data_IF_185746416006
#
_entry.id   IF_185746416006
#
_cell.length_a   1.000
_cell.length_b   1.000
_cell.length_c   1.000
_cell.angle_alpha   90.00
_cell.angle_beta   90.00
_cell.angle_gamma   90.00
#
_symmetry.space_group_name_H-M   'P 1'
#
loop_
_entity.id
_entity.type
_entity.pdbx_description
1 polymer ?
#
# COMPACT_ATOMS: atom_id res chain seq x y z
N UNK A 1 4.82 -10.59 -25.69
CA UNK A 1 5.64 -11.91 -24.30
C UNK A 1 6.69 -10.79 -24.00
N UNK A 2 6.80 -9.86 -22.65
CA UNK A 2 7.69 -8.95 -21.99
C UNK A 2 8.52 -10.52 -21.40
N UNK A 3 9.66 -10.35 -21.24
CA UNK A 3 10.47 -10.53 -20.08
C UNK A 3 10.30 -9.77 -19.04
N UNK A 4 9.80 -10.82 -18.17
CA UNK A 4 9.22 -9.62 -16.84
C UNK A 4 10.89 -10.02 -15.88
N UNK A 5 12.27 -9.95 -16.01
CA UNK A 5 13.08 -9.03 -15.30
C UNK A 5 12.88 -8.27 -13.90
N UNK A 6 13.06 -9.04 -12.43
CA UNK A 6 12.95 -8.02 -11.39
C UNK A 6 13.83 -6.47 -11.72
N UNK A 7 14.78 -6.47 -12.35
CA UNK A 7 15.06 -4.97 -13.41
C UNK A 7 14.24 -3.89 -13.79
N UNK A 8 12.96 -4.81 -14.06
CA UNK A 8 12.17 -3.73 -15.03
C UNK A 8 10.96 -3.50 -13.81
N UNK A 9 10.99 -3.88 -12.50
CA UNK A 9 9.92 -3.13 -11.75
C UNK A 9 9.97 -2.00 -11.22
N UNK A 10 11.33 -1.74 -10.88
CA UNK A 10 11.96 -0.33 -10.25
C UNK A 10 11.21 0.43 -11.03
N UNK A 11 11.22 0.93 -12.29
CA UNK A 11 10.94 1.67 -13.25
C UNK A 11 9.18 2.06 -12.78
N UNK A 12 8.52 0.94 -13.37
CA UNK A 12 7.00 0.87 -12.79
C UNK A 12 7.05 1.16 -11.45
N UNK A 13 7.39 0.18 -10.72
CA UNK A 13 7.21 1.13 -9.32
C UNK A 13 7.26 2.38 -9.04
N UNK A 14 8.19 2.98 -9.54
CA UNK A 14 8.66 4.77 -9.53
C UNK A 14 7.35 5.19 -10.11
N UNK A 15 7.13 4.80 -11.17
CA UNK A 15 5.31 5.24 -11.87
C UNK A 15 4.23 5.30 -10.63
N UNK A 16 4.03 3.99 -10.35
CA UNK A 16 3.31 3.64 -9.38
C UNK A 16 3.33 4.63 -8.34
N UNK A 17 4.15 4.53 -7.57
CA UNK A 17 3.97 5.58 -6.54
C UNK A 17 3.99 7.00 -6.54
N UNK A 18 5.01 7.43 -7.81
CA UNK A 18 4.74 8.85 -8.19
C UNK A 18 3.12 9.18 -8.56
N UNK A 19 2.46 8.31 -9.12
CA UNK A 19 1.02 8.54 -9.88
C UNK A 19 0.08 8.71 -8.41
N UNK A 20 0.40 7.92 -7.35
CA UNK A 20 0.11 7.25 -5.56
C UNK A 20 0.24 8.93 -5.10
N UNK A 21 1.37 9.21 -5.23
CA UNK A 21 1.64 10.39 -4.37
C UNK A 21 0.77 11.78 -4.77
N UNK A 22 1.14 11.85 -6.38
CA UNK A 22 0.18 13.17 -7.10
C UNK A 22 -1.28 13.18 -6.46
N UNK A 23 -1.86 11.87 -6.95
CA UNK A 23 -3.13 11.93 -5.79
C UNK A 23 -3.71 12.14 -4.40
N UNK A 24 -2.33 11.71 -3.56
CA UNK A 24 -2.38 11.65 -2.19
C UNK A 24 -2.23 13.23 -2.20
N UNK A 25 -1.73 14.49 -2.82
CA UNK A 25 -1.28 15.77 -2.94
C UNK A 25 -2.83 16.26 -3.56
N UNK A 26 -3.17 16.13 -4.13
CA UNK A 26 -5.05 16.44 -4.79
C UNK A 26 -5.92 16.28 -3.38
N UNK A 27 -5.98 15.24 -3.22
CA UNK A 27 -6.95 14.90 -1.69
C UNK A 27 -6.01 15.74 -0.49
N UNK A 28 -5.03 16.38 -0.54
CA UNK A 28 -4.50 16.93 0.52
C UNK A 28 -4.10 16.10 1.66
N UNK A 29 -3.57 14.61 1.14
CA UNK A 29 -3.54 13.44 2.43
C UNK A 29 -1.93 13.70 2.30
N UNK A 30 -1.38 12.85 3.51
CA UNK A 30 -0.07 12.94 4.01
C UNK A 30 0.29 11.40 4.31
N UNK A 31 1.11 11.23 3.94
CA UNK A 31 1.79 9.67 4.53
C UNK A 31 2.47 8.63 3.61
N UNK A 32 2.05 7.45 3.39
CA UNK A 32 3.27 6.83 2.56
C UNK A 32 2.57 5.94 1.51
N UNK A 33 3.09 6.01 0.57
CA UNK A 33 2.55 5.12 -0.69
C UNK A 33 3.76 4.11 -0.75
N UNK A 34 3.59 2.88 -0.92
CA UNK A 34 4.31 1.63 -1.30
C UNK A 34 3.79 0.78 -2.36
N UNK A 35 4.38 0.14 -3.09
CA UNK A 35 4.06 -0.56 -4.14
C UNK A 35 4.70 -1.98 -3.86
N UNK A 36 4.71 -3.30 -3.96
CA UNK A 36 5.31 -4.15 -3.89
C UNK A 36 5.35 -5.26 -4.85
N UNK A 37 6.18 -6.13 -5.39
CA UNK A 37 5.72 -7.23 -6.88
C UNK A 37 6.31 -8.46 -5.75
N UNK A 38 5.05 -9.42 -6.09
CA UNK A 38 5.44 -10.53 -5.25
C UNK A 38 5.28 -11.82 -6.23
N UNK A 39 5.96 -13.11 -5.97
CA UNK A 39 5.84 -14.11 -6.47
C UNK A 39 4.47 -14.51 -6.19
N UNK A 40 4.47 -16.17 -6.85
CA UNK A 40 3.11 -16.45 -6.88
C UNK A 40 2.95 -17.40 -5.13
N UNK A 41 4.26 -17.85 -4.75
CA UNK A 41 4.17 -18.29 -2.83
C UNK A 41 3.87 -17.15 -2.18
N UNK A 42 4.08 -16.12 -2.44
CA UNK A 42 4.35 -15.17 -1.38
C UNK A 42 5.52 -14.70 -0.53
N UNK A 43 6.52 -15.82 -0.32
CA UNK A 43 7.56 -15.98 -0.01
C UNK A 43 8.35 -14.98 -0.22
N UNK A 44 8.86 -13.97 -1.77
CA UNK A 44 9.91 -13.26 -2.35
C UNK A 44 9.07 -12.06 -2.87
N UNK A 45 9.50 -10.70 -2.29
CA UNK A 45 8.98 -9.44 -3.07
C UNK A 45 9.64 -8.82 -3.09
N UNK A 46 9.62 -7.61 -3.91
CA UNK A 46 10.36 -6.58 -3.99
C UNK A 46 9.53 -5.26 -3.70
N UNK A 47 9.64 -4.43 -3.26
CA UNK A 47 9.04 -3.02 -2.76
C UNK A 47 9.52 -1.67 -3.16
N UNK A 48 8.58 -0.20 -3.51
CA UNK A 48 9.24 0.88 -3.49
C UNK A 48 8.53 1.65 -2.60
N UNK A 49 9.08 2.41 -2.03
CA UNK A 49 8.19 3.25 -1.00
C UNK A 49 8.42 4.54 -1.25
N UNK A 50 7.70 5.29 -1.52
CA UNK A 50 7.65 7.13 -1.26
C UNK A 50 6.97 7.65 0.33
N UNK A 51 7.66 8.40 0.87
CA UNK A 51 7.01 9.48 1.54
C UNK A 51 6.33 10.60 0.93
N UNK A 52 5.28 10.92 1.46
CA UNK A 52 4.12 12.06 1.01
C UNK A 52 3.93 12.71 2.20
N UNK A 53 4.75 14.45 1.72
CA UNK A 53 4.51 14.79 3.18
C UNK A 53 5.61 14.52 4.21
N UNK A 54 4.85 13.19 5.22
CA UNK A 54 5.28 12.90 6.39
C UNK A 54 5.18 11.36 6.65
N UNK A 55 6.16 11.10 7.67
CA UNK A 55 5.78 9.38 7.59
C UNK A 55 5.68 8.68 9.21
N UNK A 56 4.99 9.68 9.54
CA UNK A 56 4.92 9.67 11.20
C UNK A 56 3.90 10.59 11.48
N UNK A 57 2.68 10.65 12.17
CA UNK A 57 1.88 11.68 13.34
C UNK A 57 1.99 11.46 14.54
N UNK A 58 2.34 12.68 15.16
CA UNK A 58 2.46 12.62 16.88
C UNK A 58 1.34 12.05 17.46
N UNK A 59 0.92 11.72 18.46
CA UNK A 59 0.07 11.91 19.57
C UNK A 59 -0.72 12.96 19.05
N UNK A 60 -2.30 12.54 18.70
CA UNK A 60 -2.72 13.40 19.57
C UNK A 60 -4.16 13.79 19.97
N UNK A 61 -4.52 14.68 21.19
CA UNK A 61 -6.17 14.89 21.41
C UNK A 61 -7.33 15.24 20.87
N UNK A 62 -8.19 14.46 20.59
CA UNK A 62 -8.99 14.40 19.92
C UNK A 62 -10.53 13.95 20.79
N UNK A 63 -11.13 14.81 20.53
CA UNK A 63 -12.57 14.50 21.58
C UNK A 63 -12.41 14.35 22.99
N UNK A 64 -11.08 15.12 23.30
CA UNK A 64 -10.77 15.34 24.47
C UNK A 64 -10.21 13.37 24.94
N UNK A 65 -9.79 13.04 24.24
CA UNK A 65 -9.44 11.32 23.82
C UNK A 65 -7.77 11.27 23.45
N UNK A 66 -6.65 11.60 24.67
CA UNK A 66 -5.41 11.05 23.66
C UNK A 66 -5.49 9.85 22.85
N UNK A 67 -5.30 10.13 21.61
CA UNK A 67 -4.68 9.10 20.96
C UNK A 67 -3.59 8.80 20.35
N UNK A 68 -2.60 7.93 20.31
CA UNK A 68 -1.34 7.34 19.93
C UNK A 68 -1.13 8.16 18.19
N UNK A 69 0.08 8.50 18.21
CA UNK A 69 0.31 8.58 16.71
C UNK A 69 0.39 7.58 15.87
N UNK A 70 0.59 7.87 14.23
CA UNK A 70 0.84 6.89 13.31
C UNK A 70 1.76 6.35 13.29
N UNK A 71 2.40 5.40 12.74
CA UNK A 71 3.70 5.30 11.82
C UNK A 71 2.87 4.53 10.91
N UNK A 72 2.82 5.54 9.69
CA UNK A 72 2.57 5.02 8.22
C UNK A 72 3.49 4.25 7.67
N UNK A 73 4.60 3.93 7.62
CA UNK A 73 5.37 2.86 7.09
C UNK A 73 5.09 1.71 7.89
N UNK A 74 4.88 1.30 9.23
CA UNK A 74 4.39 0.08 9.45
C UNK A 74 2.96 -0.55 9.16
N UNK A 75 1.83 1.33 9.20
CA UNK A 75 0.74 0.44 9.01
C UNK A 75 0.72 0.48 7.47
N UNK A 76 1.30 0.58 6.70
CA UNK A 76 1.61 0.33 5.30
C UNK A 76 2.05 -1.32 4.99
N UNK A 77 2.97 -1.54 5.56
CA UNK A 77 3.53 -2.93 5.25
C UNK A 77 2.66 -3.78 6.19
N UNK A 78 2.00 -3.43 7.01
CA UNK A 78 0.84 -4.13 7.75
C UNK A 78 -0.14 -5.09 6.54
N UNK A 79 -0.42 -3.55 6.02
CA UNK A 79 -1.48 -3.77 5.00
C UNK A 79 -1.06 -4.67 3.91
N UNK A 80 0.25 -4.77 3.22
CA UNK A 80 1.04 -5.37 1.99
C UNK A 80 1.23 -7.07 2.81
N UNK A 81 1.49 -7.36 3.91
CA UNK A 81 2.00 -8.51 4.88
C UNK A 81 0.38 -9.18 4.39
N UNK A 82 -0.67 -8.55 5.22
CA UNK A 82 -1.88 -9.08 5.22
C UNK A 82 -2.67 -10.10 3.93
N UNK A 83 -2.19 -9.14 2.65
CA UNK A 83 -2.81 -8.90 1.03
C UNK A 83 -1.44 -10.22 0.69
N UNK A 84 -0.56 -9.98 1.23
CA UNK A 84 0.56 -11.32 0.42
C UNK A 84 -0.07 -12.28 1.04
N UNK A 85 -0.81 -12.79 2.20
CA UNK A 85 -0.97 -14.09 2.96
C UNK A 85 -2.53 -13.75 1.99
N UNK A 86 -3.22 -13.46 2.36
CA UNK A 86 -4.96 -13.61 2.06
C UNK A 86 -5.36 -13.50 0.48
N UNK A 87 -4.37 -12.80 -0.28
CA UNK A 87 -4.38 -12.35 -1.93
C UNK A 87 -5.60 -11.60 -2.32
N UNK A 88 -6.01 -10.66 -1.06
CA UNK A 88 -7.35 -10.24 -1.11
C UNK A 88 -6.88 -8.79 -1.25
N UNK A 89 -7.54 -7.35 -0.92
CA UNK A 89 -7.82 -6.44 -0.93
C UNK A 89 -7.77 -6.11 0.99
N UNK A 90 -6.55 -5.67 1.40
CA UNK A 90 -6.58 -5.20 3.05
C UNK A 90 -7.85 -4.81 3.80
N UNK A 91 -7.96 -5.00 4.54
CA UNK A 91 -9.09 -4.78 5.41
C UNK A 91 -10.41 -5.68 5.17
N UNK A 92 -9.91 -6.28 4.47
CA UNK A 92 -11.59 -6.86 3.45
C UNK A 92 -11.46 -8.90 3.39
N UNK A 93 -10.73 -9.07 4.74
CA UNK A 93 -10.81 -10.44 4.97
C UNK A 93 -11.75 -10.87 5.99
N UNK A 94 -12.63 -11.77 6.27
CA UNK A 94 -13.43 -12.79 7.40
C UNK A 94 -12.71 -13.36 8.29
N UNK A 95 -11.29 -13.34 7.78
CA UNK A 95 -10.97 -14.23 9.19
C UNK A 95 -9.85 -13.38 10.13
N UNK A 96 -9.81 -14.48 11.12
CA UNK A 96 -9.29 -13.17 12.56
C UNK A 96 -7.86 -12.55 11.95
N UNK A 97 -7.29 -11.51 12.19
CA UNK A 97 -6.13 -10.84 11.72
C UNK A 97 -5.13 -12.04 12.74
N UNK A 98 -3.93 -12.37 12.22
CA UNK A 98 -2.69 -12.98 12.60
C UNK A 98 -1.71 -11.66 13.67
N UNK A 99 -1.43 -12.29 14.50
CA UNK A 99 -0.06 -11.30 15.29
C UNK A 99 0.48 -10.30 14.36
N UNK A 100 0.56 -8.84 13.96
CA UNK A 100 0.91 -7.78 13.17
C UNK A 100 0.44 -7.73 12.30
N UNK A 101 -1.23 -8.45 11.81
CA UNK A 101 -2.37 -7.85 10.81
C UNK A 101 -3.36 -7.00 12.18
N UNK A 102 -3.27 -5.84 11.22
CA UNK A 102 -4.58 -5.15 11.85
C UNK A 102 -6.19 -4.74 11.52
N UNK A 103 -6.12 -5.77 10.29
CA UNK A 103 -7.33 -5.29 9.29
C UNK A 103 -7.66 -4.33 8.80
N UNK A 104 -6.25 -3.24 8.80
CA UNK A 104 -7.03 -2.15 8.32
C UNK A 104 -7.22 -2.33 6.74
N UNK A 105 -8.33 -1.25 6.24
CA UNK A 105 -8.61 -0.88 5.15
C UNK A 105 -7.28 -0.31 4.28
N UNK A 106 -7.08 -0.05 2.60
CA UNK A 106 -6.25 1.09 2.01
C UNK A 106 -5.35 0.30 1.50
N UNK A 107 -5.64 -0.84 1.31
CA UNK A 107 -4.01 -1.44 -0.18
C UNK A 107 -5.29 -2.41 -0.86
N UNK A 108 -4.64 -2.20 -2.43
CA UNK A 108 -5.16 -2.64 -3.16
C UNK A 108 -4.01 -3.71 -3.96
N UNK A 109 -4.86 -5.33 -4.52
CA UNK A 109 -3.47 -6.08 -4.91
C UNK A 109 -4.67 -6.24 -6.35
N UNK A 110 -3.51 -6.95 -7.08
CA UNK A 110 -3.94 -7.70 -8.25
C UNK A 110 -2.95 -9.09 -8.87
N UNK A 111 -3.91 -9.85 -9.17
CA UNK A 111 -3.49 -11.07 -10.20
C UNK A 111 -2.58 -10.69 -11.40
N UNK A 112 -1.50 -11.18 -11.98
CA UNK A 112 -0.27 -11.09 -12.81
C UNK A 112 -0.51 -12.46 -12.83
N UNK A 113 -0.01 -12.47 -14.55
CA UNK A 113 0.53 -14.20 -15.16
C UNK A 113 1.94 -14.88 -14.34
N UNK A 114 2.74 -13.86 -13.24
CA UNK A 114 3.33 -14.28 -12.35
C UNK A 114 3.39 -13.36 -11.24
N UNK A 115 2.30 -13.93 -10.74
CA UNK A 115 2.69 -13.39 -8.96
C UNK A 115 1.50 -12.56 -8.92
N UNK A 116 1.74 -11.38 -7.90
CA UNK A 116 1.33 -10.38 -7.84
C UNK A 116 1.52 -8.96 -8.03
N UNK A 117 0.89 -7.94 -8.49
CA UNK A 117 1.23 -6.58 -7.63
C UNK A 117 0.43 -6.06 -6.67
N UNK A 118 0.93 -5.06 -5.64
CA UNK A 118 0.22 -4.59 -4.80
C UNK A 118 0.21 -2.96 -4.64
N UNK A 119 -0.27 -2.38 -4.22
CA UNK A 119 -0.45 -0.75 -4.10
C UNK A 119 -0.83 -1.06 -2.82
N UNK A 120 -0.41 0.41 -1.49
CA UNK A 120 -0.79 0.55 -0.88
C UNK A 120 -0.41 1.87 0.15
N UNK A 121 -1.71 2.72 0.31
CA UNK A 121 -1.46 3.76 1.13
C UNK A 121 -1.55 4.09 2.59
N UNK A 122 -0.96 4.52 3.32
CA UNK A 122 -1.35 4.62 4.72
C UNK A 122 -1.10 6.27 5.05
N UNK A 123 -2.24 7.00 5.95
CA UNK A 123 -2.14 8.40 6.01
C UNK A 123 -3.37 9.06 6.26
N UNK A 124 -4.15 8.55 5.49
CA UNK A 124 -6.04 8.78 5.85
C UNK A 124 -7.08 8.00 5.69
N UNK A 125 -8.09 8.12 5.94
CA UNK A 125 -9.06 7.64 6.05
C UNK A 125 -8.82 5.63 4.87
N UNK A 126 -9.35 4.82 5.42
CA UNK A 126 -9.00 3.97 4.84
C UNK A 126 -9.80 3.69 3.29
N UNK A 127 -11.05 4.56 2.95
CA UNK A 127 -11.67 4.29 2.02
C UNK A 127 -10.30 5.72 0.52
N UNK A 128 -10.12 6.60 1.41
CA UNK A 128 -9.51 7.46 0.99
C UNK A 128 -7.62 6.65 0.22
N UNK A 129 -7.16 5.79 1.20
CA UNK A 129 -6.32 4.91 1.38
C UNK A 129 -6.28 4.23 0.39
N UNK A 130 -7.67 3.47 -0.19
CA UNK A 130 -8.09 2.28 -0.70
C UNK A 130 -8.04 3.00 -2.53
N UNK A 131 -8.57 4.25 -2.22
CA UNK A 131 -8.54 5.19 -3.66
C UNK A 131 -7.39 5.52 -4.09
N UNK A 132 -6.65 6.27 -2.92
CA UNK A 132 -4.86 6.21 -3.75
C UNK A 132 -4.45 4.69 -3.75
N UNK A 133 -4.84 3.64 -3.21
CA UNK A 133 -3.90 2.29 -4.00
C UNK A 133 -4.43 1.81 -4.97
N UNK A 134 -5.49 2.33 -5.49
CA UNK A 134 -6.25 2.04 -7.37
C UNK A 134 -5.86 2.54 -7.68
N UNK A 135 -5.24 4.63 -7.84
CA UNK A 135 -4.57 4.85 -8.30
C UNK A 135 -2.85 4.15 -9.23
N UNK A 136 -2.51 3.72 -8.01
CA UNK A 136 -0.74 2.96 -8.75
C UNK A 136 -1.32 1.83 -9.22
N UNK A 137 -2.57 0.70 -8.97
CA UNK A 137 -2.30 -0.23 -9.76
C UNK A 137 -2.91 0.16 -11.09
N UNK A 138 -3.66 1.43 -11.25
CA UNK A 138 -3.68 1.87 -12.42
C UNK A 138 -2.79 2.33 -13.41
N UNK A 139 -1.68 3.01 -13.04
CA UNK A 139 -0.68 3.48 -13.24
C UNK A 139 0.30 2.30 -13.98
N UNK A 140 0.45 1.03 -13.04
CA UNK A 140 0.72 -0.03 -13.34
C UNK A 140 0.39 -0.39 -15.11
N UNK A 141 -0.87 -0.57 -15.59
CA UNK A 141 -1.28 -0.90 -16.72
C UNK A 141 -1.05 0.40 -17.71
N UNK A 142 -0.59 1.34 -17.51
CA UNK A 142 -0.23 2.36 -18.41
C UNK A 142 1.49 2.33 -18.67
N UNK A 143 1.95 1.45 -17.98
CA UNK A 143 3.69 1.64 -17.76
C UNK A 143 4.46 0.89 -19.12
#
# INVERSE_FOLDING_TARGET
>A
MRRENMEGFQSVAEKMVTAMESHARKLGVTGVALVARMNDSGFAWTSQMKAVGRIISGPETKDGKDRPGNNYIGIAYTKAAEMAETKIHSGTTSRQPLHGEFGYPGGAIEKLESGYILAVFSGATGEQDFEISQVGIKAYHEA
#
